data_IF_047743625061
#
_entry.id   IF_047743625061
#
_cell.length_a   1.000
_cell.length_b   1.000
_cell.length_c   1.000
_cell.angle_alpha   90.00
_cell.angle_beta   90.00
_cell.angle_gamma   90.00
#
_symmetry.space_group_name_H-M   'P 1'
#
loop_
_entity.id
_entity.type
_entity.pdbx_description
1 polymer ?
#
# COMPACT_ATOMS: atom_id res chain seq x y z
N UNK A 1 -26.36 -6.79 4.98
CA UNK A 1 -25.98 -8.42 4.80
C UNK A 1 -24.40 -8.35 4.83
N UNK A 2 -23.87 -8.04 6.13
CA UNK A 2 -22.20 -8.97 5.84
C UNK A 2 -22.39 -10.45 5.27
N UNK A 3 -21.64 -10.87 4.12
CA UNK A 3 -21.62 -12.01 3.98
C UNK A 3 -20.33 -12.41 4.31
N UNK A 4 -20.66 -13.57 5.31
CA UNK A 4 -19.41 -14.49 6.59
C UNK A 4 -18.61 -15.23 5.18
N UNK A 5 -17.64 -14.29 5.05
CA UNK A 5 -16.74 -15.70 4.05
C UNK A 5 -15.25 -15.49 5.25
N UNK A 6 -15.53 -16.29 6.58
CA UNK A 6 -14.72 -15.83 8.03
C UNK A 6 -13.10 -16.55 7.38
N UNK A 7 -12.28 -15.42 6.91
CA UNK A 7 -11.02 -15.44 6.85
C UNK A 7 -10.65 -14.87 8.34
N UNK A 8 -9.74 -15.21 9.07
CA UNK A 8 -9.58 -14.45 10.61
C UNK A 8 -8.58 -13.67 10.21
N UNK A 9 -9.33 -12.18 9.59
CA UNK A 9 -8.60 -11.29 8.63
C UNK A 9 -9.26 -10.00 10.11
N UNK A 10 -7.46 -9.15 10.37
CA UNK A 10 -7.45 -8.24 11.39
C UNK A 10 -7.40 -7.15 10.36
N UNK A 11 -8.28 -6.23 11.14
CA UNK A 11 -8.74 -4.41 10.35
C UNK A 11 -9.89 -4.69 9.61
N UNK A 12 -10.77 -3.67 10.62
CA UNK A 12 -12.29 -3.50 9.79
C UNK A 12 -12.22 -2.11 9.74
N UNK A 13 -10.80 -1.15 10.34
CA UNK A 13 -11.11 0.33 10.28
C UNK A 13 -10.70 1.17 9.14
N UNK A 14 -10.00 0.52 8.45
CA UNK A 14 -9.44 0.60 7.64
C UNK A 14 -8.26 2.50 7.44
N UNK A 15 -7.67 2.63 8.68
CA UNK A 15 -6.83 3.78 9.22
C UNK A 15 -5.68 3.26 9.49
N UNK A 16 -5.30 1.95 9.68
CA UNK A 16 -3.83 1.34 9.74
C UNK A 16 -3.17 1.58 9.08
N UNK A 17 -3.51 1.80 7.77
CA UNK A 17 -2.23 1.72 7.02
C UNK A 17 -1.67 3.09 7.41
N UNK A 18 -2.22 4.17 7.52
CA UNK A 18 -2.00 5.51 7.77
C UNK A 18 -0.70 6.00 9.16
N UNK A 19 -1.07 5.28 9.87
CA UNK A 19 -0.01 5.11 11.33
C UNK A 19 1.73 4.84 10.81
N UNK A 20 1.10 4.67 9.36
CA UNK A 20 3.32 4.49 8.93
C UNK A 20 3.36 5.84 8.78
N UNK A 21 3.08 6.94 8.53
CA UNK A 21 3.90 8.85 8.40
C UNK A 21 4.24 8.64 9.81
N UNK A 22 3.72 7.81 10.88
CA UNK A 22 4.06 8.69 12.46
C UNK A 22 6.22 8.31 12.80
N UNK A 23 6.04 7.52 11.55
CA UNK A 23 7.54 7.10 11.73
C UNK A 23 8.46 7.48 10.35
N UNK A 24 7.52 7.67 8.77
CA UNK A 24 8.15 8.02 8.09
C UNK A 24 7.65 9.14 6.94
N UNK A 25 8.60 9.77 6.67
CA UNK A 25 7.88 10.95 5.70
C UNK A 25 7.44 11.09 4.61
N UNK A 26 7.76 9.50 3.47
CA UNK A 26 7.90 9.51 2.62
C UNK A 26 7.32 7.85 2.66
N UNK A 27 6.63 7.80 1.53
CA UNK A 27 6.36 6.16 1.46
C UNK A 27 5.55 5.77 0.05
N UNK A 28 6.36 4.46 0.04
CA UNK A 28 6.14 3.90 -1.16
C UNK A 28 5.07 2.80 -1.22
N UNK A 29 3.98 2.36 -1.87
CA UNK A 29 3.61 1.09 -2.00
C UNK A 29 3.39 0.10 -3.27
N UNK A 30 4.28 -0.65 -3.43
CA UNK A 30 4.42 -1.39 -4.69
C UNK A 30 3.22 -2.42 -4.20
N UNK A 31 2.49 -2.94 -5.01
CA UNK A 31 1.20 -3.64 -5.49
C UNK A 31 1.41 -4.23 -6.64
N UNK A 32 1.16 -5.66 -7.15
CA UNK A 32 0.46 -6.32 -7.88
C UNK A 32 -0.64 -7.48 -7.88
N UNK A 33 -1.17 -6.98 -8.49
CA UNK A 33 -3.09 -7.56 -9.02
C UNK A 33 -2.49 -8.76 -10.04
N UNK A 34 -2.88 -10.13 -9.58
CA UNK A 34 -2.50 -11.18 -10.40
C UNK A 34 -3.31 -10.90 -11.78
N UNK A 35 -4.15 -10.34 -12.10
CA UNK A 35 -4.72 -10.20 -13.13
C UNK A 35 -4.46 -8.37 -14.15
N UNK A 36 -3.80 -7.79 -13.41
CA UNK A 36 -2.85 -6.41 -13.81
C UNK A 36 -1.50 -6.02 -13.56
N UNK A 37 -1.11 -5.10 -13.83
CA UNK A 37 0.58 -4.66 -13.72
C UNK A 37 0.78 -4.65 -12.28
N UNK A 38 2.58 -4.32 -12.22
CA UNK A 38 2.18 -4.27 -11.01
C UNK A 38 2.44 -2.20 -10.58
N UNK A 39 1.98 -1.81 -9.99
CA UNK A 39 1.61 -0.16 -9.89
C UNK A 39 2.81 -0.13 -8.17
N UNK A 40 3.39 1.61 -9.05
CA UNK A 40 3.55 1.99 -7.39
C UNK A 40 3.17 3.05 -7.21
N UNK A 41 2.40 3.18 -5.86
CA UNK A 41 1.90 4.24 -5.18
C UNK A 41 3.07 4.95 -4.23
N UNK A 42 2.85 6.14 -4.30
CA UNK A 42 3.67 7.37 -3.19
C UNK A 42 2.95 8.27 -3.18
N UNK A 43 3.09 8.63 -1.81
CA UNK A 43 3.16 9.73 -1.02
C UNK A 43 4.10 10.47 0.37
N UNK A 44 3.73 11.64 0.54
CA UNK A 44 4.63 12.25 1.60
C UNK A 44 3.24 12.96 2.82
N UNK A 45 2.41 12.26 2.66
CA UNK A 45 1.30 12.92 3.56
C UNK A 45 1.07 14.63 3.22
N UNK A 46 1.77 15.02 2.55
CA UNK A 46 1.04 16.31 1.79
C UNK A 46 -0.44 16.40 1.02
N UNK A 47 -1.10 15.07 1.52
CA UNK A 47 -2.34 15.55 1.04
C UNK A 47 -2.78 15.02 -0.51
N UNK A 48 -1.59 14.94 -1.49
CA UNK A 48 -1.80 14.27 -2.71
C UNK A 48 -0.95 12.58 -2.80
N UNK A 49 -1.06 11.71 -3.39
CA UNK A 49 -0.55 10.62 -4.15
C UNK A 49 -0.44 10.76 -5.51
N UNK A 50 0.91 10.10 -5.74
CA UNK A 50 0.51 9.78 -7.36
C UNK A 50 0.85 7.90 -7.28
N UNK A 51 0.35 7.27 -8.65
CA UNK A 51 0.32 6.25 -9.05
C UNK A 51 1.13 6.13 -10.28
N UNK A 52 1.65 5.25 -10.43
CA UNK A 52 2.70 4.79 -11.63
C UNK A 52 2.51 3.40 -11.90
N UNK A 53 2.87 3.01 -13.37
CA UNK A 53 3.05 1.74 -13.71
C UNK A 53 4.56 1.38 -13.58
N UNK A 54 4.93 0.54 -12.33
CA UNK A 54 6.50 -0.20 -11.84
C UNK A 54 6.80 -1.50 -12.94
N UNK A 55 8.16 -0.82 -13.68
CA UNK A 55 9.13 -1.35 -14.78
C UNK A 55 10.31 -1.62 -14.13
N UNK A 56 10.61 -1.47 -12.62
CA UNK A 56 11.95 -1.57 -12.12
C UNK A 56 11.88 -2.54 -11.52
N UNK A 57 11.48 -2.95 -10.38
CA UNK A 57 11.05 -3.96 -9.52
C UNK A 57 10.88 -5.04 -10.14
N UNK A 58 10.90 -6.24 -9.28
CA UNK A 58 10.76 -7.67 -9.75
C UNK A 58 9.41 -7.96 -9.36
N UNK A 59 8.30 -8.62 -10.17
CA UNK A 59 6.73 -8.73 -9.78
C UNK A 59 7.16 -9.59 -8.47
N UNK A 60 6.39 -8.75 -7.34
CA UNK A 60 6.39 -9.16 -5.70
C UNK A 60 5.16 -9.13 -5.46
N UNK A 61 4.18 -9.51 -4.67
CA UNK A 61 2.75 -9.41 -4.24
C UNK A 61 2.44 -8.21 -4.00
N UNK A 62 3.05 -7.84 -2.81
CA UNK A 62 2.99 -6.05 -2.29
C UNK A 62 4.39 -5.72 -1.08
N UNK A 63 5.01 -4.25 -1.73
CA UNK A 63 6.30 -4.48 -1.05
C UNK A 63 5.83 -2.59 0.01
N UNK A 64 6.30 -2.78 1.02
CA UNK A 64 6.18 -1.52 1.54
C UNK A 64 7.56 -0.98 1.92
N UNK A 65 8.28 0.42 0.99
CA UNK A 65 9.35 1.56 0.99
C UNK A 65 8.63 2.27 2.44
N UNK A 66 9.82 2.47 3.11
CA UNK A 66 9.71 3.45 4.12
C UNK A 66 11.15 4.32 4.14
N UNK A 67 10.97 5.48 4.04
CA UNK A 67 12.01 6.65 3.95
C UNK A 67 11.39 7.09 5.41
N UNK A 68 11.95 6.54 6.92
CA UNK A 68 11.94 7.18 7.69
C UNK A 68 13.15 8.20 8.25
N UNK A 69 12.63 9.04 9.21
CA UNK A 69 13.67 10.20 10.07
C UNK A 69 14.35 9.78 10.93
#
# INVERSE_FOLDING_TARGET
>A
MQTSGDLNLIGQFGVGFYSVYLVADYVEVISKHNDDKQYAWESKADGAFAISEDTWNEPLAVELKLDCI
#
